data_IF_702358420531
#
_entry.id   IF_702358420531
#
_cell.length_a   1.000
_cell.length_b   1.000
_cell.length_c   1.000
_cell.angle_alpha   90.00
_cell.angle_beta   90.00
_cell.angle_gamma   90.00
#
_symmetry.space_group_name_H-M   'P 1'
#
loop_
_entity.id
_entity.type
_entity.pdbx_description
1 polymer ?
#
# COMPACT_ATOMS: atom_id res chain seq x y z
N UNK A 1 -11.89 10.19 26.64
CA UNK A 1 -11.37 10.06 25.05
C UNK A 1 -10.09 9.98 24.70
N UNK A 2 -9.40 9.33 25.24
CA UNK A 2 -7.88 9.75 25.53
C UNK A 2 -7.36 9.17 23.71
N UNK A 3 -6.54 10.48 23.55
CA UNK A 3 -5.91 10.33 22.24
C UNK A 3 -4.44 9.49 21.89
N UNK A 4 -4.78 8.34 22.46
CA UNK A 4 -3.16 7.86 22.31
C UNK A 4 -1.96 8.02 21.46
N UNK A 5 -1.11 9.26 21.81
CA UNK A 5 -0.71 9.41 20.61
C UNK A 5 0.62 8.19 21.40
N UNK A 6 0.90 7.28 20.84
CA UNK A 6 1.61 6.20 21.01
C UNK A 6 2.57 6.80 20.00
N UNK A 7 3.78 7.98 20.55
CA UNK A 7 4.66 8.16 20.60
C UNK A 7 6.09 7.13 21.34
N UNK A 8 6.71 6.82 20.79
CA UNK A 8 8.33 6.53 21.53
C UNK A 8 8.52 4.91 21.63
N UNK A 9 9.04 4.05 20.28
CA UNK A 9 9.75 2.92 20.46
C UNK A 9 9.22 1.70 21.00
N UNK A 10 7.87 1.34 20.75
CA UNK A 10 7.14 0.39 21.54
C UNK A 10 7.02 -0.68 20.50
N UNK A 11 7.97 -1.92 20.38
CA UNK A 11 7.63 -2.62 19.72
C UNK A 11 6.71 -3.61 19.91
N UNK A 12 5.53 -3.18 19.69
CA UNK A 12 4.37 -3.99 20.07
C UNK A 12 4.05 -5.26 18.94
N UNK A 13 4.12 -6.50 19.87
CA UNK A 13 3.45 -7.58 18.97
C UNK A 13 2.66 -7.42 18.57
N UNK A 14 1.59 -7.43 19.14
CA UNK A 14 -0.49 -7.25 17.57
C UNK A 14 -0.76 -5.99 18.51
N UNK A 15 -1.10 -5.17 17.70
CA UNK A 15 -2.06 -3.88 18.45
C UNK A 15 -3.58 -4.57 17.37
N UNK A 16 -4.96 -3.51 18.21
CA UNK A 16 -5.46 -3.11 17.17
C UNK A 16 -6.44 -2.00 17.65
N UNK A 17 -6.36 -1.41 16.55
CA UNK A 17 -6.43 0.10 16.45
C UNK A 17 -8.16 0.46 16.24
N UNK A 18 -8.70 1.14 17.28
CA UNK A 18 -9.98 1.87 16.46
C UNK A 18 -10.26 2.35 15.21
N UNK A 19 -11.11 3.09 14.89
CA UNK A 19 -11.79 3.34 13.60
C UNK A 19 -10.65 4.47 12.77
N UNK A 20 -9.69 5.18 13.22
CA UNK A 20 -8.94 6.22 13.03
C UNK A 20 -7.69 6.80 13.71
N UNK A 21 -6.72 5.33 13.87
CA UNK A 21 -6.04 5.73 14.93
C UNK A 21 -4.86 6.33 13.94
N UNK A 22 -3.53 7.10 14.62
CA UNK A 22 -2.57 7.57 13.97
C UNK A 22 -1.40 7.22 14.44
N UNK A 23 -0.52 6.37 13.54
CA UNK A 23 0.70 5.58 14.38
C UNK A 23 2.03 6.89 13.42
N UNK A 24 3.28 7.06 14.27
CA UNK A 24 3.95 7.72 13.87
C UNK A 24 5.44 7.51 14.32
N UNK A 25 6.49 6.80 13.44
CA UNK A 25 7.81 6.61 13.84
C UNK A 25 7.78 4.92 15.20
N UNK A 26 6.61 4.18 14.36
CA UNK A 26 6.49 3.16 15.23
C UNK A 26 7.06 1.81 14.01
N UNK A 27 6.95 0.69 15.04
CA UNK A 27 7.50 -0.68 14.32
C UNK A 27 6.59 -1.88 15.72
N UNK A 28 5.96 -2.29 14.25
CA UNK A 28 4.98 -3.07 15.16
C UNK A 28 5.08 -4.47 14.09
N UNK A 29 4.95 -5.62 14.61
CA UNK A 29 4.96 -6.79 13.99
C UNK A 29 3.88 -6.96 13.64
N UNK A 30 2.70 -7.05 14.39
CA UNK A 30 1.25 -7.34 13.29
C UNK A 30 0.46 -6.37 14.40
N UNK A 31 -0.73 -5.77 13.45
CA UNK A 31 -1.40 -4.78 13.37
C UNK A 31 -3.01 -4.79 12.39
N UNK A 32 -3.81 -4.84 13.49
CA UNK A 32 -5.18 -4.70 12.87
C UNK A 32 -5.47 -3.11 12.44
N UNK A 33 -5.79 -2.13 11.96
CA UNK A 33 -6.45 -0.95 12.26
C UNK A 33 -7.66 -1.12 11.64
N UNK A 34 -9.13 -0.09 12.24
CA UNK A 34 -10.18 -0.02 11.95
C UNK A 34 -10.12 1.04 10.56
N UNK A 35 -11.20 1.66 10.23
CA UNK A 35 -11.62 1.95 8.89
C UNK A 35 -10.45 3.00 8.31
N UNK A 36 -9.44 4.05 8.62
CA UNK A 36 -8.61 5.02 8.34
C UNK A 36 -7.51 5.15 9.19
N UNK A 37 -6.45 4.20 9.56
CA UNK A 37 -5.25 4.24 9.64
C UNK A 37 -4.65 5.44 9.55
N UNK A 38 -3.97 5.82 9.41
CA UNK A 38 -2.86 6.68 9.50
C UNK A 38 -1.41 6.36 9.92
N UNK A 39 -0.50 6.15 8.72
CA UNK A 39 0.53 5.99 9.27
C UNK A 39 1.80 6.77 8.70
N UNK A 40 2.78 7.10 9.50
CA UNK A 40 3.84 7.92 9.00
C UNK A 40 5.32 6.89 9.22
N UNK A 41 6.29 7.28 8.62
CA UNK A 41 7.72 6.50 9.24
C UNK A 41 7.42 4.89 9.80
N UNK A 42 6.57 4.29 9.46
CA UNK A 42 6.49 3.12 10.53
C UNK A 42 7.32 2.15 9.13
N UNK A 43 7.26 0.92 10.34
CA UNK A 43 7.67 -0.34 9.60
C UNK A 43 6.61 -1.30 10.80
N UNK A 44 6.03 -2.10 9.34
CA UNK A 44 5.37 -2.85 9.52
C UNK A 44 5.46 -4.84 8.95
N UNK A 45 5.73 -5.95 9.90
CA UNK A 45 5.68 -6.93 9.07
C UNK A 45 4.65 -7.47 8.88
N UNK A 46 3.30 -7.49 9.45
CA UNK A 46 1.90 -7.93 9.17
C UNK A 46 0.80 -6.56 9.70
N UNK A 47 0.18 -6.59 8.52
CA UNK A 47 -1.17 -5.44 8.77
C UNK A 47 -2.12 -6.05 7.57
N UNK A 48 -3.51 -5.93 8.48
CA UNK A 48 -4.28 -5.66 7.87
C UNK A 48 -5.32 -4.53 7.76
N UNK A 49 -5.34 -3.47 6.99
CA UNK A 49 -6.28 -2.43 7.47
C UNK A 49 -7.61 -2.39 6.94
N UNK A 50 -8.26 -1.58 7.68
CA UNK A 50 -9.62 -1.38 7.04
C UNK A 50 -9.57 -0.25 5.78
N UNK A 51 -11.42 0.10 5.85
CA UNK A 51 -11.38 0.97 4.23
C UNK A 51 -10.72 2.25 3.24
N UNK A 52 -10.57 3.20 4.31
CA UNK A 52 -9.49 4.17 3.53
C UNK A 52 -7.88 4.28 4.52
N UNK A 53 -7.26 3.42 4.63
CA UNK A 53 -5.98 3.65 5.32
C UNK A 53 -4.45 4.67 4.08
N UNK A 54 -4.33 5.26 5.09
CA UNK A 54 -2.96 5.76 4.37
C UNK A 54 -1.39 6.04 4.71
N UNK A 55 -0.72 6.07 4.20
CA UNK A 55 0.49 5.66 4.11
C UNK A 55 1.66 6.80 3.45
N UNK A 56 2.52 6.75 4.79
CA UNK A 56 3.78 7.96 4.35
C UNK A 56 5.35 7.27 4.95
N UNK A 57 6.23 7.00 4.29
CA UNK A 57 7.59 6.81 4.41
C UNK A 57 7.51 5.48 5.21
N UNK A 58 6.89 4.79 4.56
CA UNK A 58 6.42 3.33 5.34
C UNK A 58 7.07 2.31 4.71
N UNK A 59 7.69 1.14 5.38
CA UNK A 59 7.86 -0.38 5.19
C UNK A 59 7.07 -1.01 5.63
N UNK A 60 6.55 -1.80 4.75
CA UNK A 60 6.05 -3.13 5.40
C UNK A 60 5.88 -4.39 4.20
N UNK A 61 6.22 -5.62 4.95
CA UNK A 61 6.67 -6.85 4.24
C UNK A 61 5.12 -7.62 3.97
N UNK A 62 4.08 -7.65 4.26
CA UNK A 62 3.15 -8.12 4.58
C UNK A 62 2.03 -7.32 4.42
N UNK A 63 0.70 -6.87 3.46
CA UNK A 63 -0.44 -6.34 3.84
C UNK A 63 -1.90 -6.23 2.90
N UNK A 64 -2.93 -6.67 3.49
CA UNK A 64 -4.07 -6.38 3.43
C UNK A 64 -4.63 -5.10 3.43
N UNK A 65 -4.86 -4.42 2.55
CA UNK A 65 -5.70 -3.05 2.51
C UNK A 65 -7.28 -3.29 2.04
N UNK A 66 -8.13 -1.92 2.76
CA UNK A 66 -9.52 -2.30 1.84
C UNK A 66 -9.72 -1.59 0.82
N UNK A 67 -10.89 -0.31 0.99
CA UNK A 67 -10.73 -0.43 -0.62
C UNK A 67 -10.05 0.49 -1.28
N UNK A 68 -9.65 1.59 0.03
CA UNK A 68 -9.34 3.13 -1.06
C UNK A 68 -7.61 3.56 -0.64
N UNK A 69 -6.95 2.65 -0.03
CA UNK A 69 -5.73 3.01 0.37
C UNK A 69 -5.27 3.85 -0.49
N UNK A 70 -3.99 4.90 -0.03
CA UNK A 70 -3.23 5.87 -0.44
C UNK A 70 -1.46 5.57 0.27
N UNK A 71 -0.97 5.95 -0.35
CA UNK A 71 0.62 5.46 -0.09
C UNK A 71 1.44 6.68 -0.89
N UNK A 72 2.76 7.03 -0.05
CA UNK A 72 3.17 8.17 -0.43
C UNK A 72 5.20 7.31 -0.12
N UNK A 73 5.76 7.80 -1.00
CA UNK A 73 7.01 6.79 -0.44
C UNK A 73 7.19 5.73 0.35
N UNK A 74 6.77 5.12 -0.52
CA UNK A 74 6.46 3.77 0.63
C UNK A 74 7.18 2.10 0.40
N UNK A 75 7.58 1.42 0.63
CA UNK A 75 7.78 0.15 -0.11
C UNK A 75 7.24 -0.97 0.84
N UNK A 76 7.15 -1.83 -0.44
CA UNK A 76 6.43 -3.05 0.41
C UNK A 76 6.65 -4.84 -0.41
N UNK A 77 7.17 -5.67 0.51
CA UNK A 77 6.79 -7.05 -0.48
C UNK A 77 5.89 -7.73 -1.28
N UNK A 78 4.95 -7.79 -0.15
CA UNK A 78 3.31 -8.19 -0.57
C UNK A 78 2.18 -7.75 0.06
N UNK A 79 1.62 -7.56 -1.05
CA UNK A 79 -0.01 -6.77 -1.09
C UNK A 79 -0.96 -6.95 -1.61
N UNK A 80 -1.77 -7.03 -1.20
CA UNK A 80 -3.11 -7.25 -1.78
C UNK A 80 -3.96 -5.80 -1.33
N UNK A 81 -4.57 -5.45 -2.37
CA UNK A 81 -5.71 -4.60 -2.53
C UNK A 81 -7.20 -4.56 -2.89
N UNK A 82 -8.35 -3.81 -2.30
CA UNK A 82 -9.55 -4.32 -2.46
C UNK A 82 -10.26 -4.00 -3.87
N UNK A 83 -10.21 -2.44 -3.94
CA UNK A 83 -10.97 -1.72 -5.18
C UNK A 83 -10.04 -0.04 -5.74
N UNK A 84 -9.72 0.47 -4.98
CA UNK A 84 -9.12 1.37 -5.57
C UNK A 84 -7.87 1.60 -5.03
N UNK A 85 -6.87 2.53 -5.39
CA UNK A 85 -5.29 2.59 -4.86
C UNK A 85 -4.63 3.91 -5.04
N UNK A 86 -4.42 4.83 -4.82
CA UNK A 86 -3.41 5.41 -5.33
C UNK A 86 -1.54 5.63 -4.43
N UNK A 87 -0.96 5.30 -5.31
CA UNK A 87 0.39 5.34 -5.10
C UNK A 87 1.63 6.12 -5.71
N UNK A 88 2.20 6.65 -4.95
CA UNK A 88 2.91 7.58 -5.53
C UNK A 88 4.13 7.47 -5.01
N UNK A 89 5.26 7.31 -5.83
CA UNK A 89 6.95 6.68 -5.33
C UNK A 89 7.08 5.79 -4.45
N UNK A 90 6.56 4.85 -5.05
CA UNK A 90 6.54 3.02 -3.97
C UNK A 90 6.85 2.00 -4.96
N UNK A 91 7.63 1.44 -4.11
CA UNK A 91 8.31 0.14 -4.97
C UNK A 91 7.30 -1.27 -4.08
N UNK A 92 7.42 -2.03 -5.24
CA UNK A 92 6.65 -3.40 -5.13
C UNK A 92 7.47 -4.66 -5.31
N UNK A 93 7.80 -5.46 -4.73
CA UNK A 93 7.87 -6.97 -5.19
C UNK A 93 6.74 -8.05 -6.12
N UNK A 94 5.64 -7.81 -4.95
CA UNK A 94 4.59 -8.44 -5.35
C UNK A 94 3.40 -8.00 -4.97
N UNK A 95 2.65 -7.16 -6.04
CA UNK A 95 1.72 -6.64 -6.26
C UNK A 95 0.02 -7.45 -6.49
N UNK A 96 -0.91 -6.81 -5.67
CA UNK A 96 -2.08 -7.60 -6.31
C UNK A 96 -3.16 -6.75 -5.93
N UNK A 97 -3.88 -5.53 -6.72
CA UNK A 97 -4.73 -4.57 -6.57
C UNK A 97 -6.63 -4.76 -6.80
N UNK A 98 -7.07 -4.40 -7.00
CA UNK A 98 -8.28 -4.04 -7.37
C UNK A 98 -8.89 -3.18 -8.81
N UNK A 99 -9.89 -2.98 -9.49
CA UNK A 99 -10.40 -1.99 -10.11
C UNK A 99 -9.95 -1.34 -10.37
N UNK A 100 -9.41 -0.10 -10.01
CA UNK A 100 -9.63 1.10 -10.36
C UNK A 100 -7.90 1.81 -10.12
N UNK A 101 -6.72 1.05 -9.79
CA UNK A 101 -5.84 1.50 -9.45
C UNK A 101 -4.95 2.99 -10.33
N UNK A 102 -3.97 3.72 -9.65
CA UNK A 102 -3.43 4.79 -9.66
C UNK A 102 -2.13 4.71 -9.43
N UNK A 103 -1.10 5.13 -10.30
CA UNK A 103 0.12 4.95 -10.30
C UNK A 103 0.78 6.27 -10.78
N UNK A 104 1.72 6.64 -10.07
CA UNK A 104 2.94 7.58 -10.34
C UNK A 104 4.18 7.42 -9.93
N UNK A 105 5.03 7.26 -10.33
CA UNK A 105 6.52 7.20 -9.99
C UNK A 105 7.04 5.94 -9.34
N UNK A 106 6.62 5.18 -10.07
CA UNK A 106 6.52 3.64 -8.93
C UNK A 106 7.13 2.69 -9.77
N UNK A 107 7.79 1.61 -8.95
CA UNK A 107 8.32 0.58 -9.60
C UNK A 107 7.82 -0.88 -9.19
N UNK A 108 8.04 -1.84 -9.89
CA UNK A 108 6.98 -3.14 -9.71
C UNK A 108 7.22 -4.20 -9.86
N UNK A 109 7.87 -5.39 -9.39
CA UNK A 109 8.58 -6.48 -10.25
C UNK A 109 7.85 -7.54 -10.55
N UNK A 110 6.61 -7.53 -9.90
CA UNK A 110 5.46 -8.61 -10.45
C UNK A 110 3.98 -7.92 -10.12
N UNK A 111 3.33 -7.74 -11.20
CA UNK A 111 2.04 -6.66 -11.02
C UNK A 111 1.00 -7.21 -11.58
N UNK A 112 -0.15 -7.93 -10.73
CA UNK A 112 -1.54 -8.17 -11.59
C UNK A 112 -2.43 -6.97 -10.88
N UNK A 113 -2.53 -6.23 -11.95
CA UNK A 113 -3.23 -5.01 -11.43
C UNK A 113 -4.88 -5.24 -11.92
N UNK A 114 -6.01 -4.49 -11.87
CA UNK A 114 -7.02 -4.54 -11.68
C UNK A 114 -7.55 -4.26 -13.31
N UNK A 115 -8.91 -3.82 -13.81
CA UNK A 115 -9.74 -3.62 -14.90
C UNK A 115 -9.28 -1.93 -15.88
N UNK A 116 -8.91 -1.62 -15.10
CA UNK A 116 -8.89 0.04 -15.54
C UNK A 116 -7.90 0.70 -14.74
N UNK A 117 -6.58 0.18 -14.62
CA UNK A 117 -5.52 1.02 -14.18
C UNK A 117 -5.06 2.08 -14.76
N UNK A 118 -4.35 2.86 -14.14
CA UNK A 118 -3.31 4.34 -14.67
C UNK A 118 -1.76 4.24 -14.40
N UNK A 119 -1.32 4.47 -14.97
CA UNK A 119 0.08 4.52 -14.58
C UNK A 119 1.23 5.56 -15.37
N UNK A 120 2.04 6.81 -14.35
CA UNK A 120 2.40 7.70 -14.95
C UNK A 120 4.14 7.03 -14.17
N UNK A 121 5.47 7.14 -15.05
CA UNK A 121 6.99 7.25 -14.77
C UNK A 121 6.81 6.08 -14.13
N UNK A 122 6.42 4.82 -14.53
CA UNK A 122 6.18 3.34 -13.58
C UNK A 122 7.13 2.94 -14.62
N UNK A 123 7.64 1.70 -13.79
CA UNK A 123 8.64 0.77 -14.25
C UNK A 123 8.46 -0.49 -13.33
N UNK A 124 8.14 -1.75 -14.86
CA UNK A 124 7.38 -2.77 -14.41
C UNK A 124 8.27 -4.21 -14.84
N UNK A 125 8.98 -5.23 -14.32
CA UNK A 125 9.33 -6.95 -14.64
C UNK A 125 8.32 -7.37 -15.17
N UNK A 126 7.25 -7.40 -14.22
CA UNK A 126 6.14 -8.97 -15.03
C UNK A 126 4.89 -7.94 -14.61
N UNK A 127 3.70 -7.75 -15.98
CA UNK A 127 2.98 -6.97 -15.48
C UNK A 127 1.53 -7.64 -15.79
N UNK A 128 0.76 -7.92 -15.18
CA UNK A 128 -0.97 -8.88 -15.70
C UNK A 128 -1.87 -7.07 -15.22
N UNK A 129 -2.84 -7.28 -16.39
CA UNK A 129 -3.71 -6.42 -16.42
C UNK A 129 -4.73 -6.99 -17.10
N UNK A 130 -6.27 -6.36 -16.34
CA UNK A 130 -7.40 -6.60 -16.86
C UNK A 130 -7.89 -6.23 -17.62
N UNK A 131 -9.19 -5.40 -18.19
CA UNK A 131 -9.89 -5.29 -19.42
C UNK A 131 -9.15 -3.96 -20.18
N UNK A 132 -8.60 -3.01 -19.09
CA UNK A 132 -8.39 -1.78 -20.21
C UNK A 132 -7.33 -1.35 -19.63
N UNK A 133 -5.83 -0.37 -20.07
CA UNK A 133 -5.10 -0.26 -19.70
C UNK A 133 -4.32 1.35 -19.84
N UNK A 134 -4.24 2.10 -19.27
CA UNK A 134 -3.75 3.78 -19.66
C UNK A 134 -2.15 3.62 -18.54
N UNK A 135 -1.27 3.81 -19.76
CA UNK A 135 0.00 4.22 -19.12
C UNK A 135 0.67 5.42 -19.99
N UNK A 136 1.70 6.16 -19.25
CA UNK A 136 2.41 7.15 -19.67
C UNK A 136 3.82 6.89 -19.33
N UNK A 137 4.71 7.02 -20.36
CA UNK A 137 6.50 7.02 -20.03
C UNK A 137 6.32 5.86 -19.16
N UNK A 138 6.12 4.58 -19.44
CA UNK A 138 6.50 3.66 -18.41
C UNK A 138 6.69 2.10 -19.19
N UNK A 139 8.05 2.17 -18.77
CA UNK A 139 9.01 1.11 -19.53
C UNK A 139 8.02 -0.48 -18.79
N UNK A 140 7.92 -1.16 -19.63
CA UNK A 140 7.59 -2.45 -18.83
C UNK A 140 8.34 -3.80 -20.26
N UNK A 141 9.11 -4.93 -19.23
CA UNK A 141 9.92 -5.91 -19.70
C UNK A 141 8.94 -7.14 -19.91
N UNK A 142 8.05 -7.17 -19.35
CA UNK A 142 6.46 -8.34 -19.96
C UNK A 142 5.26 -7.84 -19.59
N UNK A 143 4.45 -8.51 -20.48
CA UNK A 143 2.92 -7.83 -20.46
C UNK A 143 2.37 -9.41 -20.88
N UNK A 144 1.49 -9.58 -19.90
CA UNK A 144 0.17 -10.70 -19.95
C UNK A 144 -0.88 -10.12 -19.81
N UNK A 145 -1.65 -10.30 -20.80
CA UNK A 145 -3.24 -9.60 -20.87
C UNK A 145 -3.85 -11.11 -20.13
#
# INVERSE_FOLDING_TARGET
MEKLRVGEKSALEKLYAGETPRYSNSALEKLRAGETPCCIKSALEKLRAGETPRWRNSVLDKLRAGETPCWRNSALEKLRVGETAHWRNSAFEKLRTGETPRWRNSALEKLRDGDTPRWRNCVFGKLRVGETARWRSSPLEKLRA
#
